data_IF_692156688873
#
_entry.id   IF_692156688873
#
_cell.length_a   1.000
_cell.length_b   1.000
_cell.length_c   1.000
_cell.angle_alpha   90.00
_cell.angle_beta   90.00
_cell.angle_gamma   90.00
#
_symmetry.space_group_name_H-M   'P 1'
#
loop_
_entity.id
_entity.type
_entity.pdbx_description
1 polymer ?
#
# COMPACT_ATOMS: atom_id res chain seq x y z
N UNK A 1 -13.44 8.07 -25.73
CA UNK A 1 -14.36 7.93 -24.62
C UNK A 1 -14.32 9.12 -23.96
N UNK A 2 -15.33 9.90 -23.36
CA UNK A 2 -15.92 10.90 -22.86
C UNK A 2 -14.62 11.42 -21.53
N UNK A 3 -13.82 12.15 -21.40
CA UNK A 3 -12.86 12.09 -20.26
C UNK A 3 -13.10 12.01 -19.37
N UNK A 4 -14.43 12.58 -18.90
CA UNK A 4 -15.20 12.82 -17.32
C UNK A 4 -15.98 11.46 -17.33
N UNK A 5 -16.58 10.86 -18.79
CA UNK A 5 -17.01 9.38 -18.49
C UNK A 5 -15.45 8.19 -17.50
N UNK A 6 -14.07 8.49 -18.02
CA UNK A 6 -13.13 7.63 -17.28
C UNK A 6 -12.88 7.89 -16.14
N UNK A 7 -13.18 9.55 -16.19
CA UNK A 7 -13.10 9.44 -14.35
C UNK A 7 -14.33 9.20 -13.87
N UNK A 8 -15.08 9.06 -14.16
CA UNK A 8 -16.70 8.38 -13.11
C UNK A 8 -16.19 7.10 -13.49
N UNK A 9 -15.87 6.17 -14.12
CA UNK A 9 -15.55 4.80 -14.01
C UNK A 9 -14.13 4.56 -13.23
N UNK A 10 -13.02 5.30 -13.15
CA UNK A 10 -12.26 5.20 -11.74
C UNK A 10 -13.19 5.84 -11.00
N UNK A 11 -13.52 6.30 -10.22
CA UNK A 11 -14.19 6.67 -9.02
C UNK A 11 -14.82 5.68 -8.45
N UNK A 12 -16.15 5.19 -9.54
CA UNK A 12 -16.57 4.01 -8.99
C UNK A 12 -16.21 2.88 -8.36
N UNK A 13 -14.62 2.50 -9.27
CA UNK A 13 -14.04 1.26 -9.37
C UNK A 13 -13.68 1.26 -7.82
N UNK A 14 -12.82 2.46 -7.43
CA UNK A 14 -11.99 3.02 -6.49
C UNK A 14 -12.89 3.08 -5.23
N UNK A 15 -13.71 3.71 -5.00
CA UNK A 15 -15.00 3.64 -4.70
C UNK A 15 -15.22 2.52 -3.86
N UNK A 16 -15.78 1.66 -4.59
CA UNK A 16 -16.47 0.39 -4.38
C UNK A 16 -14.70 -0.72 -3.67
N UNK A 17 -13.85 -0.67 -4.19
CA UNK A 17 -12.98 -1.38 -3.55
C UNK A 17 -12.59 -0.83 -2.07
N UNK A 18 -12.20 0.80 -2.14
CA UNK A 18 -12.23 0.47 -0.55
C UNK A 18 -13.63 0.84 0.47
N UNK A 19 -14.72 0.52 -0.21
CA UNK A 19 -15.61 -0.46 0.56
C UNK A 19 -15.65 -1.68 1.21
N UNK A 20 -15.35 -2.70 0.27
CA UNK A 20 -14.42 -3.49 0.35
C UNK A 20 -13.40 -4.11 1.62
N UNK A 21 -12.71 -3.30 0.73
CA UNK A 21 -11.42 -2.85 1.88
C UNK A 21 -11.58 -2.73 3.26
N UNK A 22 -12.68 -1.93 3.60
CA UNK A 22 -13.31 -1.36 5.37
C UNK A 22 -13.85 -2.65 5.60
N UNK A 23 -15.21 -3.09 4.49
CA UNK A 23 -15.94 -4.41 5.43
C UNK A 23 -14.54 -5.51 5.91
N UNK A 24 -14.01 -5.94 4.58
CA UNK A 24 -12.83 -7.03 4.84
C UNK A 24 -12.01 -7.03 6.16
N UNK A 25 -11.25 -5.54 6.73
CA UNK A 25 -10.35 -5.10 7.46
C UNK A 25 -11.07 -5.17 8.63
N UNK A 26 -12.24 -4.61 8.71
CA UNK A 26 -13.56 -4.34 9.71
C UNK A 26 -14.21 -5.61 10.52
N UNK A 27 -14.12 -6.41 9.44
CA UNK A 27 -14.66 -7.99 9.65
C UNK A 27 -13.32 -8.81 10.87
N UNK A 28 -12.04 -8.38 10.21
CA UNK A 28 -10.93 -8.87 10.52
C UNK A 28 -10.30 -8.64 11.78
N UNK A 29 -10.55 -7.19 12.44
CA UNK A 29 -10.34 -6.77 13.32
C UNK A 29 -11.16 -6.91 14.56
N UNK A 30 -12.57 -7.14 13.58
CA UNK A 30 -13.89 -7.75 14.97
C UNK A 30 -13.36 -8.93 15.33
N UNK A 31 -13.09 -10.11 14.71
CA UNK A 31 -12.66 -11.73 14.69
C UNK A 31 -11.49 -11.48 15.69
N UNK A 32 -10.83 -10.95 15.21
CA UNK A 32 -9.13 -10.75 16.09
C UNK A 32 -9.64 -10.13 17.45
N UNK A 33 -10.57 -9.20 17.88
CA UNK A 33 -10.97 -8.69 18.80
C UNK A 33 -11.51 -9.84 19.77
N UNK A 34 -12.62 -10.59 19.09
CA UNK A 34 -13.24 -11.75 19.45
C UNK A 34 -12.54 -12.56 20.23
N UNK A 35 -11.62 -13.19 19.17
CA UNK A 35 -10.99 -14.75 19.21
C UNK A 35 -9.95 -14.72 20.78
N UNK A 36 -9.84 -12.62 20.58
CA UNK A 36 -8.75 -12.46 22.14
C UNK A 36 -9.56 -12.15 23.42
N UNK A 37 -11.05 -11.99 23.28
CA UNK A 37 -11.68 -11.58 24.57
C UNK A 37 -12.42 -12.74 25.21
N UNK A 38 -12.54 -13.39 24.64
CA UNK A 38 -13.17 -14.88 25.24
C UNK A 38 -12.90 -15.50 26.27
N UNK A 39 -13.95 -15.02 27.25
CA UNK A 39 -13.52 -15.77 28.46
C UNK A 39 -14.10 -16.89 28.63
N UNK A 40 -13.26 -17.52 30.29
CA UNK A 40 -13.76 -18.91 30.47
C UNK A 40 -15.19 -18.81 30.78
N UNK A 41 -16.22 -19.66 30.22
CA UNK A 41 -17.35 -20.18 30.83
C UNK A 41 -18.11 -20.66 32.22
N UNK A 42 -18.96 -20.24 32.86
CA UNK A 42 -19.54 -20.87 33.71
C UNK A 42 -19.63 -22.76 33.46
N UNK A 43 -19.24 -23.05 34.26
CA UNK A 43 -19.61 -24.59 34.29
C UNK A 43 -20.29 -25.52 33.61
N UNK A 44 -21.69 -24.93 33.63
CA UNK A 44 -22.94 -25.44 32.88
C UNK A 44 -22.68 -24.85 31.29
N UNK A 45 -22.50 -24.18 31.25
CA UNK A 45 -21.58 -23.73 29.51
C UNK A 45 -20.59 -24.65 28.75
N UNK A 46 -19.99 -25.01 29.85
CA UNK A 46 -18.54 -25.95 29.28
C UNK A 46 -19.30 -27.26 29.69
N UNK A 47 -19.83 -27.74 30.28
CA UNK A 47 -20.89 -29.18 30.12
C UNK A 47 -21.61 -29.22 28.64
N UNK A 48 -22.01 -28.13 28.06
CA UNK A 48 -22.61 -28.28 26.96
C UNK A 48 -21.83 -27.74 25.80
N UNK A 49 -19.99 -27.98 26.04
CA UNK A 49 -18.96 -27.91 24.84
C UNK A 49 -18.24 -26.54 24.59
N UNK A 50 -19.16 -25.73 25.08
CA UNK A 50 -18.54 -23.72 24.54
C UNK A 50 -17.52 -24.39 25.67
N UNK A 51 -16.09 -23.64 24.89
CA UNK A 51 -14.94 -22.94 25.62
C UNK A 51 -14.59 -22.03 25.86
N UNK A 52 -15.42 -21.15 25.07
CA UNK A 52 -15.54 -19.69 25.30
C UNK A 52 -16.53 -18.66 25.36
N UNK A 53 -16.70 -17.83 26.03
CA UNK A 53 -18.29 -16.95 26.24
C UNK A 53 -17.43 -15.18 25.98
N UNK A 54 -18.62 -14.80 25.46
CA UNK A 54 -18.36 -13.10 25.27
C UNK A 54 -19.60 -12.29 25.27
N UNK A 55 -19.46 -11.51 26.31
CA UNK A 55 -21.09 -10.75 26.25
C UNK A 55 -20.15 -9.22 25.75
N UNK A 56 -21.44 -9.00 24.92
CA UNK A 56 -20.87 -7.65 24.28
C UNK A 56 -22.31 -6.80 24.05
N UNK A 57 -21.90 -5.25 24.05
CA UNK A 57 -23.66 -4.24 23.96
C UNK A 57 -23.58 -3.59 23.23
N UNK A 58 -24.22 -3.95 22.05
CA UNK A 58 -24.12 -2.66 20.53
C UNK A 58 -25.78 -2.36 20.30
N UNK A 59 -26.22 -1.44 19.78
CA UNK A 59 -27.14 -1.05 19.10
C UNK A 59 -28.38 -1.06 19.82
N UNK A 60 -28.42 -0.79 20.88
CA UNK A 60 -29.60 -0.83 22.51
C UNK A 60 -29.35 -2.43 22.75
N UNK A 61 -28.88 -3.56 22.34
CA UNK A 61 -29.04 -5.14 22.65
C UNK A 61 -28.15 -5.32 23.19
N UNK A 62 -27.95 -6.42 23.91
CA UNK A 62 -27.39 -7.72 24.68
C UNK A 62 -27.00 -8.20 23.30
N UNK A 63 -25.49 -8.64 23.33
CA UNK A 63 -25.25 -10.30 22.64
C UNK A 63 -24.23 -11.01 23.33
N UNK A 64 -24.93 -12.41 23.31
CA UNK A 64 -23.87 -13.40 23.89
C UNK A 64 -23.21 -14.45 22.76
N UNK A 65 -21.96 -14.46 22.59
CA UNK A 65 -20.72 -15.05 21.65
C UNK A 65 -20.65 -16.38 22.70
N UNK A 66 -20.76 -18.26 21.67
CA UNK A 66 -20.27 -19.00 22.23
C UNK A 66 -19.44 -19.42 21.56
N UNK A 67 -18.30 -19.86 21.92
CA UNK A 67 -17.25 -20.80 20.99
C UNK A 67 -17.29 -21.89 21.22
N UNK A 68 -17.65 -22.92 20.42
CA UNK A 68 -17.73 -24.25 20.87
C UNK A 68 -16.47 -25.36 21.27
N UNK A 69 -16.10 -25.86 21.42
CA UNK A 69 -14.63 -26.66 21.72
C UNK A 69 -14.71 -27.52 20.18
N UNK A 70 -16.13 -28.38 19.89
CA UNK A 70 -15.81 -28.85 18.35
C UNK A 70 -16.97 -28.88 17.22
N UNK A 71 -18.29 -28.82 18.09
CA UNK A 71 -19.37 -28.16 17.44
C UNK A 71 -20.57 -27.88 18.51
N UNK A 72 -22.11 -27.49 18.12
CA UNK A 72 -23.32 -27.24 18.60
C UNK A 72 -23.50 -28.84 19.08
N UNK A 73 -24.80 -28.65 19.47
CA UNK A 73 -25.89 -30.22 20.34
C UNK A 73 -26.37 -30.48 18.84
N UNK A 74 -26.58 -29.13 18.29
CA UNK A 74 -27.28 -29.25 16.81
C UNK A 74 -26.73 -28.50 16.12
N UNK A 75 -27.02 -28.70 15.10
CA UNK A 75 -26.39 -27.95 13.96
C UNK A 75 -27.78 -26.51 13.25
N UNK A 76 -26.98 -25.63 13.23
CA UNK A 76 -28.38 -24.41 13.09
C UNK A 76 -27.94 -24.37 11.55
N UNK A 77 -29.27 -24.17 10.98
CA UNK A 77 -29.44 -23.96 9.89
C UNK A 77 -29.03 -23.49 8.78
N UNK A 78 -28.64 -21.71 9.67
CA UNK A 78 -27.93 -20.79 9.25
C UNK A 78 -26.32 -20.08 9.61
N UNK A 79 -25.64 -20.53 8.54
CA UNK A 79 -24.33 -20.26 9.22
C UNK A 79 -23.85 -18.91 8.57
N UNK A 80 -23.40 -18.20 8.78
CA UNK A 80 -22.98 -16.74 8.36
C UNK A 80 -21.33 -16.87 7.93
N UNK A 81 -20.53 -16.85 6.42
CA UNK A 81 -19.70 -17.80 6.14
C UNK A 81 -18.90 -16.31 5.74
N UNK A 82 -17.82 -15.80 6.47
CA UNK A 82 -17.28 -14.59 6.32
C UNK A 82 -15.73 -14.50 5.02
N UNK A 83 -16.02 -14.62 3.63
CA UNK A 83 -15.44 -14.83 2.84
C UNK A 83 -15.58 -13.65 1.48
N UNK A 84 -17.05 -13.06 1.49
CA UNK A 84 -16.72 -12.59 0.39
C UNK A 84 -16.34 -11.18 0.52
N UNK A 85 -16.13 -10.41 1.89
CA UNK A 85 -15.37 -9.44 1.66
C UNK A 85 -13.89 -9.80 1.46
N UNK A 86 -13.31 -10.76 1.81
CA UNK A 86 -11.81 -10.97 1.10
C UNK A 86 -12.28 -11.09 -0.27
N UNK A 87 -13.02 -11.80 -0.75
CA UNK A 87 -13.03 -11.79 -1.97
C UNK A 87 -13.51 -10.90 -3.06
N UNK A 88 -14.24 -10.11 -2.85
CA UNK A 88 -14.60 -9.09 -3.37
C UNK A 88 -13.49 -8.07 -3.47
N UNK A 89 -12.87 -7.63 -2.51
CA UNK A 89 -11.74 -6.79 -1.95
C UNK A 89 -10.59 -7.52 -2.69
N UNK A 90 -10.10 -8.30 -2.92
CA UNK A 90 -9.20 -8.63 -4.18
C UNK A 90 -9.67 -8.30 -5.43
N UNK A 91 -11.03 -9.03 -5.99
CA UNK A 91 -11.25 -8.87 -7.48
C UNK A 91 -11.62 -7.36 -7.77
N UNK A 92 -12.20 -6.62 -6.94
CA UNK A 92 -12.18 -5.14 -7.17
C UNK A 92 -10.82 -4.82 -7.24
N UNK A 93 -10.14 -4.88 -6.32
CA UNK A 93 -8.29 -4.33 -6.09
C UNK A 93 -7.43 -4.74 -7.48
N UNK A 94 -8.20 -6.17 -8.21
CA UNK A 94 -7.18 -6.44 -9.13
C UNK A 94 -7.45 -5.86 -10.44
N UNK A 95 -8.98 -5.69 -10.71
CA UNK A 95 -10.06 -4.14 -11.48
C UNK A 95 -9.09 -3.18 -11.41
N UNK A 96 -9.00 -2.31 -10.09
CA UNK A 96 -8.23 -1.33 -9.80
C UNK A 96 -7.12 -1.31 -10.38
N UNK A 97 -6.63 -2.17 -10.19
CA UNK A 97 -4.69 -1.99 -10.47
C UNK A 97 -4.83 -2.07 -12.04
N UNK A 98 -5.63 -3.19 -12.96
CA UNK A 98 -6.29 -3.56 -14.04
C UNK A 98 -5.91 -2.24 -15.18
N UNK A 99 -7.04 -1.29 -14.16
CA UNK A 99 -7.38 -0.07 -14.77
C UNK A 99 -6.72 0.79 -14.67
N UNK A 100 -6.26 1.04 -13.60
CA UNK A 100 -4.87 2.58 -13.40
C UNK A 100 -3.87 2.04 -13.72
N UNK A 101 -3.09 0.75 -13.42
CA UNK A 101 -1.77 0.29 -13.91
C UNK A 101 -1.20 -0.05 -14.80
N UNK A 102 -2.23 -1.36 -15.37
CA UNK A 102 -1.92 -2.19 -16.63
C UNK A 102 -2.43 -1.44 -18.02
N UNK A 103 -3.84 -0.95 -18.07
CA UNK A 103 -3.96 -0.28 -19.03
C UNK A 103 -3.30 1.33 -19.39
N UNK A 104 -2.80 2.03 -18.58
CA UNK A 104 -1.57 2.84 -18.42
C UNK A 104 -0.48 2.65 -18.18
N UNK A 105 -0.18 1.49 -18.29
CA UNK A 105 1.07 1.59 -17.87
C UNK A 105 2.34 2.15 -18.17
N UNK A 106 2.53 3.04 -19.27
CA UNK A 106 3.33 3.92 -19.84
C UNK A 106 3.79 5.35 -18.78
N UNK A 107 2.08 5.27 -18.15
CA UNK A 107 1.55 6.74 -17.37
C UNK A 107 1.95 6.43 -15.73
N UNK A 108 1.80 5.34 -15.53
CA UNK A 108 1.55 4.80 -13.86
C UNK A 108 2.09 3.49 -13.64
N UNK A 109 3.09 2.85 -14.01
CA UNK A 109 4.09 1.34 -13.66
C UNK A 109 5.38 1.92 -13.94
N UNK A 110 5.49 2.52 -15.60
CA UNK A 110 7.06 2.47 -16.06
C UNK A 110 7.61 4.24 -15.51
N UNK A 111 8.83 3.75 -14.91
CA UNK A 111 9.48 5.22 -14.94
C UNK A 111 11.09 4.38 -15.49
N UNK A 112 11.30 5.19 -16.63
CA UNK A 112 12.40 4.57 -17.54
C UNK A 112 13.76 5.37 -17.09
N UNK A 113 13.88 5.93 -15.71
CA UNK A 113 14.88 6.14 -15.08
C UNK A 113 15.25 5.51 -14.23
N UNK A 114 14.23 4.21 -13.78
CA UNK A 114 14.52 3.21 -13.02
C UNK A 114 14.51 2.11 -13.88
N UNK A 115 13.73 1.68 -14.85
CA UNK A 115 14.49 0.44 -16.18
C UNK A 115 13.05 0.95 -17.36
N UNK A 116 13.58 1.09 -17.83
CA UNK A 116 12.86 1.07 -19.85
C UNK A 116 12.33 -0.21 -19.89
N UNK A 117 10.99 -0.27 -20.36
CA UNK A 117 10.19 -1.76 -20.22
C UNK A 117 9.17 -1.25 -21.09
N UNK A 118 8.62 -2.10 -22.56
CA UNK A 118 7.46 -2.16 -22.53
C UNK A 118 6.55 -2.27 -21.76
N UNK A 119 5.34 -1.67 -21.84
CA UNK A 119 3.93 -1.93 -21.14
C UNK A 119 3.42 -3.58 -21.16
N UNK A 120 3.89 -4.43 -22.49
CA UNK A 120 3.93 -5.87 -21.97
C UNK A 120 4.75 -6.29 -20.64
N UNK A 121 6.35 -6.32 -20.86
CA UNK A 121 7.35 -6.61 -20.12
C UNK A 121 6.83 -5.85 -18.40
N UNK A 122 6.27 -4.70 -18.07
CA UNK A 122 6.08 -4.29 -17.48
C UNK A 122 4.71 -5.14 -16.33
N UNK A 123 3.82 -5.52 -17.44
CA UNK A 123 2.40 -5.90 -16.97
C UNK A 123 2.69 -6.97 -16.64
N UNK A 124 3.85 -8.02 -16.92
CA UNK A 124 4.17 -8.91 -17.24
C UNK A 124 5.41 -9.45 -15.90
N UNK A 125 5.45 -8.47 -15.52
CA UNK A 125 6.66 -8.68 -14.39
C UNK A 125 5.72 -8.12 -13.38
N UNK A 126 4.86 -7.50 -13.27
CA UNK A 126 3.88 -7.15 -12.10
C UNK A 126 3.13 -8.11 -11.82
N UNK A 127 2.42 -9.10 -12.50
CA UNK A 127 1.54 -10.71 -12.11
C UNK A 127 2.56 -11.54 -11.97
N UNK A 128 3.59 -11.64 -12.42
CA UNK A 128 4.56 -12.91 -12.18
C UNK A 128 5.21 -12.35 -10.98
N UNK A 129 5.05 -11.16 -10.35
CA UNK A 129 5.96 -11.02 -9.34
C UNK A 129 4.80 -11.35 -8.28
N UNK A 130 3.69 -10.75 -8.29
CA UNK A 130 2.66 -10.77 -7.33
C UNK A 130 2.48 -12.81 -7.15
N UNK A 131 2.73 -13.07 -7.91
CA UNK A 131 1.93 -14.65 -8.12
C UNK A 131 3.32 -15.37 -7.41
N UNK A 132 4.72 -15.39 -7.74
CA UNK A 132 5.90 -15.43 -7.25
C UNK A 132 5.82 -15.45 -5.75
N UNK A 133 5.54 -14.27 -5.09
CA UNK A 133 5.62 -13.91 -3.99
C UNK A 133 4.57 -14.64 -3.08
N UNK A 134 2.93 -15.08 -4.19
CA UNK A 134 1.78 -15.85 -3.16
C UNK A 134 2.99 -16.83 -2.97
N UNK A 135 3.60 -17.71 -4.19
CA UNK A 135 4.30 -19.27 -3.99
C UNK A 135 4.95 -19.02 -3.19
N UNK A 136 6.33 -17.84 -3.11
CA UNK A 136 7.36 -18.18 -2.09
C UNK A 136 6.69 -18.26 -0.41
N UNK A 137 5.46 -17.52 -0.48
CA UNK A 137 4.82 -17.41 1.29
C UNK A 137 4.30 -18.73 1.51
N UNK A 138 3.77 -19.35 0.34
CA UNK A 138 3.11 -20.70 1.07
C UNK A 138 4.30 -22.12 1.00
N UNK A 139 5.44 -21.51 0.10
CA UNK A 139 6.84 -22.50 0.54
C UNK A 139 6.92 -22.42 1.80
N UNK A 140 7.39 -20.99 2.07
CA UNK A 140 7.79 -21.18 3.59
C UNK A 140 6.99 -21.28 4.76
N UNK A 141 5.96 -21.44 4.86
CA UNK A 141 4.72 -21.76 5.17
C UNK A 141 4.58 -23.83 5.52
N UNK A 142 5.24 -23.97 4.39
CA UNK A 142 5.63 -25.55 4.23
C UNK A 142 6.84 -25.90 4.66
N UNK A 143 8.09 -25.18 4.70
CA UNK A 143 9.37 -25.27 4.73
C UNK A 143 9.56 -25.40 6.60
N UNK A 144 10.65 -25.82 6.89
CA UNK A 144 10.96 -26.12 8.41
C UNK A 144 11.37 -24.69 9.10
N UNK A 145 11.36 -23.52 8.07
CA UNK A 145 11.45 -22.46 8.87
C UNK A 145 10.06 -22.18 9.65
N UNK A 146 8.96 -22.63 9.23
CA UNK A 146 7.65 -22.44 9.60
C UNK A 146 7.54 -22.98 10.95
N UNK A 147 8.41 -24.16 11.37
CA UNK A 147 8.65 -24.54 13.07
C UNK A 147 9.24 -23.47 14.37
N UNK A 148 9.86 -22.47 13.90
CA UNK A 148 10.22 -21.35 14.77
C UNK A 148 9.80 -20.13 14.11
N UNK A 149 8.98 -19.57 15.39
CA UNK A 149 8.59 -18.16 15.11
C UNK A 149 9.55 -16.70 14.38
N UNK A 150 10.90 -17.08 14.97
CA UNK A 150 11.52 -16.09 15.39
C UNK A 150 12.06 -16.30 13.46
N UNK A 151 12.53 -17.49 13.39
CA UNK A 151 12.87 -17.82 11.83
C UNK A 151 12.16 -17.56 10.72
N UNK A 152 10.40 -17.93 11.08
CA UNK A 152 9.84 -17.62 9.88
C UNK A 152 9.16 -16.28 9.64
N UNK A 153 9.41 -15.32 10.69
CA UNK A 153 9.33 -13.76 10.77
C UNK A 153 10.27 -13.09 9.92
N UNK A 154 11.72 -13.72 10.55
CA UNK A 154 13.46 -13.12 10.05
C UNK A 154 13.01 -13.31 8.14
N UNK A 155 12.27 -14.48 8.05
CA UNK A 155 11.88 -15.14 6.67
C UNK A 155 11.56 -13.68 5.78
N UNK A 156 10.25 -13.95 6.71
CA UNK A 156 9.38 -13.12 6.17
C UNK A 156 9.62 -11.62 5.54
N UNK A 157 10.41 -11.28 6.27
CA UNK A 157 10.91 -9.74 6.76
C UNK A 157 12.42 -9.63 5.02
N UNK A 158 13.17 -10.67 5.52
CA UNK A 158 14.29 -10.66 4.34
C UNK A 158 13.26 -10.69 3.16
N UNK A 159 12.78 -11.84 2.81
CA UNK A 159 11.87 -12.16 1.25
C UNK A 159 10.79 -10.81 0.73
N UNK A 160 10.30 -10.88 2.07
CA UNK A 160 9.57 -8.86 1.99
C UNK A 160 9.95 -7.97 1.30
N UNK A 161 11.52 -7.77 1.82
CA UNK A 161 12.51 -7.00 1.58
C UNK A 161 13.47 -7.03 0.37
N UNK A 162 13.64 -8.09 0.00
CA UNK A 162 13.49 -8.89 -1.47
C UNK A 162 12.26 -8.05 -2.46
N UNK A 163 11.41 -8.33 -2.48
CA UNK A 163 10.50 -8.18 -3.60
C UNK A 163 10.11 -6.66 -3.70
N UNK A 164 10.25 -5.87 -1.86
CA UNK A 164 10.25 -4.55 -2.36
C UNK A 164 11.36 -4.01 -3.06
N UNK A 165 12.26 -4.56 -2.92
CA UNK A 165 13.91 -3.50 -3.41
C UNK A 165 13.68 -4.61 -5.08
N UNK A 166 13.38 -5.37 -5.57
CA UNK A 166 12.88 -5.71 -6.82
C UNK A 166 11.49 -4.85 -7.73
N UNK A 167 10.32 -5.07 -6.97
CA UNK A 167 9.42 -3.66 -7.54
C UNK A 167 9.98 -2.00 -7.25
N UNK A 168 10.63 -1.74 -6.36
CA UNK A 168 11.14 -0.27 -6.99
C UNK A 168 12.44 -0.32 -7.53
N UNK A 169 13.13 -1.38 -8.06
CA UNK A 169 14.52 -1.31 -8.79
C UNK A 169 13.88 -1.89 -10.51
N UNK A 170 12.53 -2.13 -11.02
CA UNK A 170 11.59 -2.34 -11.50
C UNK A 170 10.79 -1.54 -12.23
N UNK A 171 9.60 -0.83 -11.06
CA UNK A 171 8.89 -0.28 -11.53
C UNK A 171 8.91 0.92 -11.13
N UNK A 172 8.20 1.98 -11.46
CA UNK A 172 7.92 3.66 -10.86
C UNK A 172 7.83 3.39 -9.13
N UNK A 173 8.41 4.51 -8.61
CA UNK A 173 8.03 4.34 -7.03
C UNK A 173 6.45 4.27 -6.60
N UNK A 174 5.64 4.47 -7.60
CA UNK A 174 4.17 4.46 -7.54
C UNK A 174 3.67 2.93 -7.35
N UNK A 175 4.21 2.27 -8.88
CA UNK A 175 3.94 0.89 -9.26
C UNK A 175 4.37 0.10 -8.03
N UNK A 176 5.70 0.22 -7.53
CA UNK A 176 6.35 -0.80 -6.46
C UNK A 176 5.31 -0.63 -5.27
N UNK A 177 5.02 0.13 -4.64
CA UNK A 177 4.64 -0.20 -3.60
C UNK A 177 3.11 -0.57 -3.36
N UNK A 178 2.42 -0.30 -5.25
CA UNK A 178 0.74 -1.07 -5.04
C UNK A 178 1.52 -2.19 -5.62
N UNK A 179 2.20 -2.47 -6.36
CA UNK A 179 2.77 -4.04 -6.07
C UNK A 179 3.05 -4.71 -4.95
N UNK A 180 3.52 -4.15 -4.32
CA UNK A 180 4.13 -4.65 -2.87
C UNK A 180 2.65 -5.01 -1.89
N UNK A 181 1.62 -3.90 -2.00
CA UNK A 181 0.31 -3.76 -1.50
C UNK A 181 -0.63 -5.00 -1.89
N UNK A 182 -0.48 -5.27 -3.64
CA UNK A 182 -1.20 -5.91 -4.00
C UNK A 182 -0.51 -7.40 -3.68
N UNK A 183 0.25 -8.02 -3.67
CA UNK A 183 1.28 -9.04 -3.18
C UNK A 183 0.62 -9.19 -1.39
N UNK A 184 0.64 -8.28 -0.63
CA UNK A 184 0.19 -8.57 0.35
C UNK A 184 -1.46 -9.04 0.71
N UNK A 185 -1.95 -8.43 -0.52
CA UNK A 185 -3.72 -8.25 -0.39
C UNK A 185 -3.89 -9.41 -0.91
N UNK A 186 -3.14 -10.27 -1.74
CA UNK A 186 -3.21 -11.26 -2.46
C UNK A 186 -2.77 -12.82 -1.60
N UNK A 187 -1.91 -12.64 -1.09
CA UNK A 187 -1.78 -13.35 0.46
C UNK A 187 -2.75 -13.83 1.01
N UNK A 188 -3.07 -12.56 1.52
CA UNK A 188 -4.18 -12.41 2.23
C UNK A 188 -5.51 -12.85 2.21
N UNK A 189 -5.66 -12.82 0.73
CA UNK A 189 -7.23 -13.98 0.08
C UNK A 189 -6.70 -15.16 0.04
N UNK A 190 -5.37 -15.73 -0.42
CA UNK A 190 -5.04 -16.83 -0.68
C UNK A 190 -5.27 -17.38 0.57
N UNK A 191 -4.93 -17.08 1.28
CA UNK A 191 -4.57 -17.64 2.37
C UNK A 191 -6.58 -17.94 3.18
N UNK A 192 -7.62 -16.91 3.00
CA UNK A 192 -8.74 -17.11 3.25
C UNK A 192 -9.57 -18.21 1.96
N UNK A 193 -9.12 -18.34 1.14
CA UNK A 193 -9.52 -19.02 -0.28
C UNK A 193 -9.53 -20.17 -0.19
N UNK A 194 -7.80 -20.71 0.38
CA UNK A 194 -7.23 -21.93 -0.18
C UNK A 194 -7.38 -22.64 1.38
N UNK A 195 -7.22 -22.14 2.40
CA UNK A 195 -7.03 -22.93 3.79
C UNK A 195 -8.04 -22.81 4.48
N UNK A 196 -8.38 -21.42 4.84
CA UNK A 196 -9.45 -21.16 5.83
C UNK A 196 -10.84 -21.42 5.82
N UNK A 197 -11.42 -21.21 4.47
CA UNK A 197 -12.63 -21.30 3.83
C UNK A 197 -12.81 -22.78 3.71
N UNK A 198 -12.41 -24.01 3.23
CA UNK A 198 -12.17 -25.08 2.67
C UNK A 198 -11.81 -25.87 4.06
N UNK A 199 -11.06 -25.09 4.78
CA UNK A 199 -11.14 -25.81 6.09
C UNK A 199 -11.74 -25.81 7.32
N UNK A 200 -12.65 -24.63 7.24
CA UNK A 200 -14.05 -24.70 8.06
C UNK A 200 -15.51 -25.36 7.39
N UNK A 201 -15.13 -25.38 5.91
CA UNK A 201 -16.45 -26.16 5.20
C UNK A 201 -16.20 -27.61 5.96
N UNK A 202 -14.81 -28.21 5.88
CA UNK A 202 -14.63 -29.38 5.97
C UNK A 202 -14.79 -30.02 7.76
N UNK A 203 -14.45 -28.85 8.82
CA UNK A 203 -15.16 -28.71 10.14
C UNK A 203 -15.96 -28.92 10.03
N UNK A 204 -17.23 -28.14 9.56
CA UNK A 204 -18.75 -28.19 9.68
C UNK A 204 -19.10 -29.77 9.03
N UNK A 205 -18.49 -29.91 8.29
CA UNK A 205 -19.12 -31.51 7.51
C UNK A 205 -18.97 -32.56 8.32
N UNK A 206 -17.45 -32.28 9.41
CA UNK A 206 -17.19 -33.75 10.08
C UNK A 206 -18.46 -33.62 11.49
N UNK A 207 -18.33 -32.32 11.94
CA UNK A 207 -19.37 -31.86 12.81
C UNK A 207 -20.92 -32.51 12.47
N UNK A 208 -20.82 -32.48 11.22
CA UNK A 208 -22.70 -32.51 11.22
C UNK A 208 -23.11 -33.98 10.76
N UNK A 209 -21.66 -34.67 10.51
CA UNK A 209 -21.57 -36.47 10.17
C UNK A 209 -21.65 -36.57 11.76
N UNK A 210 -21.40 -36.02 12.72
CA UNK A 210 -21.06 -36.73 14.17
C UNK A 210 -19.44 -37.44 13.88
N UNK A 211 -19.07 -37.23 12.89
CA UNK A 211 -17.56 -37.60 13.00
C UNK A 211 -16.31 -36.94 14.22
N UNK A 212 -15.44 -37.40 14.81
CA UNK A 212 -14.41 -36.79 14.86
C UNK A 212 -13.68 -36.07 14.29
N UNK A 213 -13.45 -34.45 15.05
CA UNK A 213 -13.49 -33.26 14.07
C UNK A 213 -11.61 -33.39 14.00
N UNK A 214 -11.11 -33.51 12.82
CA UNK A 214 -9.83 -33.21 12.98
C UNK A 214 -9.75 -31.75 13.27
N UNK A 215 -8.27 -31.33 14.28
CA UNK A 215 -8.02 -30.04 14.46
C UNK A 215 -7.56 -29.36 13.39
N UNK A 216 -6.60 -30.11 12.54
CA UNK A 216 -5.85 -29.56 11.58
C UNK A 216 -5.70 -28.76 10.89
N UNK A 217 -6.74 -28.71 10.12
CA UNK A 217 -7.47 -27.51 9.28
C UNK A 217 -7.72 -26.16 10.13
N UNK A 218 -8.52 -26.23 11.13
CA UNK A 218 -8.87 -25.25 11.96
C UNK A 218 -7.48 -24.82 12.68
N UNK A 219 -6.55 -25.27 12.83
CA UNK A 219 -5.27 -24.44 13.46
C UNK A 219 -4.65 -24.36 12.19
N UNK A 220 -4.50 -24.49 10.78
CA UNK A 220 -4.10 -24.01 10.32
C UNK A 220 -4.78 -22.84 9.73
N UNK A 221 -6.13 -22.75 9.70
CA UNK A 221 -6.56 -21.24 9.33
C UNK A 221 -6.81 -20.41 10.23
N UNK A 222 -6.54 -20.58 11.37
CA UNK A 222 -6.27 -19.58 13.08
C UNK A 222 -4.50 -18.83 12.38
N UNK A 223 -3.70 -20.27 12.19
CA UNK A 223 -2.34 -19.51 11.61
C UNK A 223 -2.33 -18.19 10.26
N UNK A 224 -2.97 -18.82 9.42
CA UNK A 224 -3.15 -18.06 8.34
C UNK A 224 -4.01 -16.53 8.70
N UNK A 225 -5.23 -16.56 9.40
CA UNK A 225 -6.01 -15.47 9.82
C UNK A 225 -4.85 -14.52 10.73
N UNK A 226 -3.83 -15.26 12.11
CA UNK A 226 -3.24 -14.45 12.66
C UNK A 226 -2.24 -13.66 11.45
N UNK A 227 -1.42 -14.16 10.26
CA UNK A 227 -0.40 -13.25 9.74
C UNK A 227 -1.51 -12.26 8.58
N UNK A 228 -2.58 -12.66 8.36
CA UNK A 228 -4.16 -11.71 7.76
C UNK A 228 -3.69 -10.11 8.50
N UNK A 229 -3.77 -10.48 10.40
CA UNK A 229 -4.61 -9.40 11.21
C UNK A 229 -2.70 -8.76 11.12
N UNK A 230 -2.07 -9.04 11.15
CA UNK A 230 -0.51 -8.94 11.35
C UNK A 230 -0.47 -8.05 9.66
N UNK A 231 -0.77 -8.00 8.80
CA UNK A 231 -0.43 -7.91 7.23
C UNK A 231 -1.29 -6.19 7.50
N UNK A 232 -2.54 -6.49 8.08
CA UNK A 232 -3.41 -5.18 8.08
C UNK A 232 -3.05 -3.96 7.63
N UNK A 233 -2.66 -3.64 8.98
CA UNK A 233 -1.98 -2.44 8.64
C UNK A 233 -0.77 -1.84 7.75
N UNK A 234 0.05 -3.14 7.56
CA UNK A 234 1.24 -2.46 6.31
C UNK A 234 0.25 -2.38 4.99
N UNK A 235 -1.08 -3.21 4.90
CA UNK A 235 -0.99 -3.08 3.28
C UNK A 235 -2.17 -1.55 3.35
N UNK A 236 -2.54 -1.05 4.46
CA UNK A 236 -3.25 -0.04 4.43
C UNK A 236 -2.88 1.24 3.84
N UNK A 237 -1.45 0.99 4.48
CA UNK A 237 -0.37 1.85 4.58
C UNK A 237 0.55 1.97 3.20
N UNK A 238 0.39 0.97 2.27
CA UNK A 238 0.88 0.88 0.80
C UNK A 238 -0.15 1.45 0.00
N UNK A 239 -1.36 1.18 0.69
CA UNK A 239 -2.66 1.59 -0.16
C UNK A 239 -2.64 3.08 -0.52
N UNK A 240 -2.28 3.78 -0.06
CA UNK A 240 -2.46 5.27 0.69
C UNK A 240 -1.28 5.66 0.25
N UNK A 241 -0.11 4.89 0.58
CA UNK A 241 1.14 5.51 0.28
C UNK A 241 1.47 6.44 -1.08
N UNK A 242 0.55 6.31 -2.27
CA UNK A 242 0.97 7.32 -3.11
C UNK A 242 0.59 8.68 -3.00
N UNK A 243 -0.16 9.07 -1.82
CA UNK A 243 -0.36 10.44 -1.69
C UNK A 243 0.91 11.45 -1.17
N UNK A 244 2.14 10.06 -0.92
CA UNK A 244 3.17 10.68 0.19
C UNK A 244 4.42 10.68 -1.14
N UNK A 245 5.12 11.58 -2.01
CA UNK A 245 5.88 11.09 -2.70
C UNK A 245 7.39 11.08 -2.05
N UNK A 246 7.39 11.73 -0.92
CA UNK A 246 8.63 12.31 -0.21
C UNK A 246 8.81 10.36 0.48
N UNK A 247 7.57 9.29 0.59
CA UNK A 247 8.30 8.18 0.46
C UNK A 247 8.62 7.25 -0.37
N UNK A 248 7.89 7.17 -1.76
CA UNK A 248 7.94 6.49 -2.88
C UNK A 248 8.75 6.57 -3.87
N UNK A 249 9.37 8.28 -3.78
CA UNK A 249 10.45 9.01 -4.67
C UNK A 249 11.86 8.86 -3.82
N UNK A 250 11.87 7.99 -2.36
CA UNK A 250 12.92 8.12 -1.89
C UNK A 250 14.43 7.57 -2.29
N UNK A 251 15.32 7.78 -2.32
CA UNK A 251 16.52 6.70 -2.68
C UNK A 251 16.02 5.60 -2.44
N UNK A 252 15.95 5.19 -0.96
CA UNK A 252 16.14 3.94 -0.44
C UNK A 252 14.25 3.47 -0.09
N UNK A 253 13.43 3.99 -0.91
CA UNK A 253 11.97 3.73 -0.67
C UNK A 253 11.84 2.32 -0.33
N UNK A 254 12.73 1.49 -1.02
CA UNK A 254 12.39 -0.13 -0.38
C UNK A 254 12.41 0.12 1.17
N UNK A 255 13.57 0.53 1.54
CA UNK A 255 13.92 0.17 2.81
C UNK A 255 13.30 0.88 3.43
N UNK A 256 12.79 2.18 3.42
CA UNK A 256 11.54 3.21 4.26
C UNK A 256 10.30 2.46 4.06
N UNK A 257 9.82 1.97 3.15
CA UNK A 257 8.23 1.16 3.11
C UNK A 257 8.84 -0.43 3.49
N UNK A 258 10.26 -0.87 3.36
CA UNK A 258 9.93 -2.21 4.36
C UNK A 258 10.03 -2.06 6.12
N UNK A 259 10.74 -0.86 6.28
CA UNK A 259 10.46 -0.53 7.92
C UNK A 259 9.03 0.14 8.37
N UNK A 260 8.40 1.08 7.38
CA UNK A 260 6.84 1.72 7.58
C UNK A 260 5.90 0.42 8.10
N UNK A 261 6.02 -0.81 7.07
CA UNK A 261 5.51 -2.29 7.12
C UNK A 261 5.88 -3.22 8.31
N UNK A 262 7.00 -2.63 8.98
CA UNK A 262 7.61 -3.66 9.96
C UNK A 262 7.08 -3.12 11.54
N UNK A 263 7.13 -1.78 11.60
CA UNK A 263 6.87 -0.74 12.38
C UNK A 263 5.07 -1.01 12.36
N UNK A 264 4.70 -1.16 11.78
CA UNK A 264 3.69 -1.16 11.71
C UNK A 264 2.67 -2.41 11.98
N UNK A 265 3.23 -3.51 11.54
CA UNK A 265 3.26 -4.92 12.37
C UNK A 265 3.51 -4.92 13.53
N UNK A 266 4.60 -4.20 14.24
CA UNK A 266 5.01 -4.28 15.45
C UNK A 266 3.84 -3.28 16.07
N UNK A 267 2.76 -2.25 15.54
CA UNK A 267 2.14 -1.26 16.80
C UNK A 267 0.73 -2.32 16.37
N UNK A 268 0.82 -3.20 15.48
CA UNK A 268 -0.82 -4.20 15.81
C UNK A 268 -0.11 -5.18 16.47
N UNK A 269 0.89 -5.35 16.95
CA UNK A 269 1.13 -6.51 17.82
C UNK A 269 0.57 -5.74 19.66
N UNK A 270 0.60 -4.19 19.53
CA UNK A 270 0.17 -3.96 20.51
C UNK A 270 -1.22 -4.12 21.11
N UNK A 271 -1.98 -3.93 19.74
CA UNK A 271 -3.20 -4.35 19.80
C UNK A 271 -3.98 -5.50 19.88
N UNK A 272 -2.97 -6.25 19.92
CA UNK A 272 -3.21 -7.69 19.64
C UNK A 272 -2.99 -8.28 21.08
N UNK A 273 -2.06 -7.91 21.54
CA UNK A 273 -1.86 -8.10 23.44
C UNK A 273 -2.51 -7.24 24.12
N UNK A 274 -2.84 -6.20 23.91
CA UNK A 274 -3.85 -5.45 24.69
C UNK A 274 -5.76 -6.34 24.83
N UNK A 275 -6.05 -6.93 23.36
CA UNK A 275 -7.15 -7.70 23.17
C UNK A 275 -6.94 -9.38 24.03
N UNK A 276 -5.75 -9.59 24.37
CA UNK A 276 -5.42 -11.41 25.08
C UNK A 276 -5.20 -10.59 26.33
N UNK A 277 -5.83 -8.99 27.03
CA UNK A 277 -5.61 -8.56 28.77
C UNK A 277 -4.49 -8.61 29.16
N UNK A 278 -3.07 -8.24 28.24
CA UNK A 278 -1.66 -8.01 28.19
C UNK A 278 -1.66 -6.61 27.66
N UNK A 279 -1.52 -5.55 28.97
CA UNK A 279 -1.50 -4.20 29.27
C UNK A 279 0.04 -4.15 29.00
N UNK A 280 0.46 -4.25 27.61
CA UNK A 280 2.00 -4.09 26.98
C UNK A 280 2.23 -2.38 26.69
N UNK A 281 1.83 -1.36 27.20
CA UNK A 281 1.76 0.21 26.79
C UNK A 281 3.42 0.52 26.02
N UNK A 282 4.38 0.07 26.48
CA UNK A 282 5.51 0.36 25.70
C UNK A 282 6.10 -0.15 24.43
N UNK A 283 5.64 -1.04 23.96
CA UNK A 283 4.90 -1.60 22.71
C UNK A 283 4.47 -0.89 21.53
N UNK A 284 3.54 0.07 22.23
CA UNK A 284 3.15 1.52 21.47
C UNK A 284 4.07 2.58 21.84
N UNK A 285 4.95 2.88 22.49
CA UNK A 285 5.49 3.71 22.71
C UNK A 285 6.84 3.40 21.27
N UNK A 286 7.38 2.50 21.53
CA UNK A 286 8.49 2.19 21.38
C UNK A 286 8.14 1.78 19.35
N UNK A 287 6.73 1.76 19.14
CA UNK A 287 6.23 1.91 17.58
C UNK A 287 6.05 3.24 17.05
N UNK A 288 5.28 4.14 17.87
CA UNK A 288 5.42 5.50 17.46
C UNK A 288 6.68 6.13 17.79
N UNK A 289 7.05 5.82 18.65
CA UNK A 289 8.97 6.56 18.54
C UNK A 289 9.67 6.19 17.21
N UNK A 290 9.45 4.67 17.12
CA UNK A 290 10.34 4.66 15.75
C UNK A 290 9.90 4.74 14.62
N UNK A 291 8.50 5.07 14.30
CA UNK A 291 7.88 6.05 13.01
C UNK A 291 8.23 7.36 12.94
N UNK A 292 8.10 7.83 14.22
CA UNK A 292 8.48 9.14 14.16
C UNK A 292 9.68 9.72 13.56
N UNK A 293 10.86 8.81 14.33
CA UNK A 293 12.07 8.93 14.03
C UNK A 293 12.89 8.47 12.94
N UNK A 294 11.87 7.51 12.14
CA UNK A 294 11.76 7.45 10.75
C UNK A 294 11.50 8.47 9.87
N UNK A 295 10.07 9.37 10.12
CA UNK A 295 9.91 10.59 9.49
C UNK A 295 11.01 11.88 9.47
N UNK A 296 11.75 11.94 10.85
CA UNK A 296 12.41 12.89 11.12
C UNK A 296 13.41 12.49 9.79
N UNK A 297 14.13 11.27 9.91
CA UNK A 297 15.47 10.96 8.64
C UNK A 297 14.89 11.00 7.84
N UNK A 298 13.81 10.83 7.29
CA UNK A 298 13.02 10.85 5.40
C UNK A 298 13.07 11.98 5.50
N UNK A 299 12.76 13.14 6.16
CA UNK A 299 12.49 14.52 6.15
C UNK A 299 13.77 15.45 6.35
N UNK A 300 14.70 15.17 6.71
CA UNK A 300 16.30 15.45 7.03
C UNK A 300 16.85 15.20 5.55
N UNK A 301 17.14 14.16 5.10
CA UNK A 301 17.62 13.89 4.02
C UNK A 301 17.01 14.31 2.53
N UNK A 302 16.03 14.85 2.37
CA UNK A 302 15.08 15.83 2.06
C UNK A 302 15.55 17.06 1.76
N UNK A 303 16.57 17.68 2.91
CA UNK A 303 16.89 19.05 3.33
C UNK A 303 17.89 19.05 2.67
N UNK A 304 18.65 18.18 2.75
CA UNK A 304 20.50 17.97 2.49
C UNK A 304 20.31 17.47 1.00
N UNK A 305 19.66 17.21 0.26
CA UNK A 305 20.45 16.71 -1.06
C UNK A 305 20.07 18.15 -1.85
N UNK A 306 19.62 19.55 -1.01
CA UNK A 306 19.94 20.84 -1.76
C UNK A 306 21.36 21.07 -1.89
N UNK A 307 22.06 21.41 -2.84
CA UNK A 307 23.17 21.48 -3.56
C UNK A 307 22.76 23.33 -2.74
N UNK A 308 23.82 23.42 -1.76
CA UNK A 308 24.04 24.73 -1.39
C UNK A 308 25.26 24.36 -2.80
N UNK A 309 25.44 25.99 -3.54
CA UNK A 309 25.67 26.40 -4.88
C UNK A 309 27.38 25.91 -4.60
N UNK A 310 27.62 25.23 -4.43
CA UNK A 310 29.49 25.17 -4.97
C UNK A 310 29.85 24.72 -5.95
N UNK A 311 30.51 26.21 -7.12
CA UNK A 311 30.81 26.46 -8.14
C UNK A 311 31.25 25.29 -9.06
N UNK A 312 30.53 25.15 -10.30
CA UNK A 312 30.77 24.19 -10.96
C UNK A 312 32.33 24.47 -11.68
N UNK A 313 33.05 23.61 -11.75
CA UNK A 313 34.23 23.73 -12.64
C UNK A 313 33.35 23.33 -14.24
N UNK A 314 33.45 23.75 -15.18
CA UNK A 314 33.56 23.55 -16.32
C UNK A 314 33.55 22.41 -16.75
N UNK A 315 32.93 21.50 -17.21
CA UNK A 315 32.72 20.46 -18.68
C UNK A 315 32.19 21.27 -19.73
N UNK A 316 32.81 21.19 -21.02
CA UNK A 316 32.69 21.45 -22.31
C UNK A 316 31.13 20.95 -22.78
N UNK A 317 30.20 22.09 -22.82
CA UNK A 317 28.55 21.74 -23.43
C UNK A 317 28.58 21.28 -24.94
N UNK A 318 27.92 19.98 -25.31
CA UNK A 318 27.02 19.91 -26.52
C UNK A 318 25.96 20.21 -26.29
N UNK A 319 25.70 21.01 -27.65
CA UNK A 319 24.52 21.72 -28.42
C UNK A 319 22.98 21.78 -27.41
N UNK A 320 23.21 23.02 -26.80
CA UNK A 320 21.83 23.42 -25.85
C UNK A 320 21.84 24.61 -26.33
N UNK A 321 20.77 25.25 -26.95
CA UNK A 321 20.35 26.77 -27.13
C UNK A 321 20.07 27.42 -25.74
N UNK A 322 21.37 27.98 -25.39
CA UNK A 322 21.26 28.75 -24.06
C UNK A 322 20.57 29.78 -24.23
N UNK A 323 19.69 30.10 -23.94
CA UNK A 323 18.95 31.35 -23.00
C UNK A 323 20.17 32.54 -22.37
N UNK A 324 20.51 33.52 -23.15
CA UNK A 324 21.63 34.13 -22.67
C UNK A 324 21.51 34.37 -21.33
N UNK A 325 22.61 34.52 -20.85
CA UNK A 325 22.60 35.01 -19.11
C UNK A 325 22.39 36.06 -18.65
N UNK A 326 21.77 36.95 -19.36
CA UNK A 326 20.86 37.65 -19.00
C UNK A 326 19.20 37.92 -19.05
N UNK A 327 18.81 36.80 -19.01
CA UNK A 327 17.16 36.15 -19.13
C UNK A 327 16.58 36.56 -17.78
N UNK A 328 15.49 37.30 -17.30
CA UNK A 328 14.88 37.50 -15.97
C UNK A 328 14.56 36.26 -15.57
N UNK A 329 14.42 36.30 -14.13
CA UNK A 329 14.27 34.95 -13.68
C UNK A 329 13.27 34.18 -14.28
N UNK A 330 11.82 35.45 -14.26
CA UNK A 330 10.75 35.20 -15.10
C UNK A 330 10.73 34.21 -16.07
N UNK A 331 11.48 35.11 -17.24
CA UNK A 331 11.60 34.17 -18.74
C UNK A 331 11.87 32.54 -18.11
N UNK A 332 13.18 32.32 -17.15
CA UNK A 332 13.55 31.01 -17.27
C UNK A 332 12.33 30.20 -17.16
N UNK A 333 11.63 30.74 -15.93
CA UNK A 333 10.99 29.98 -15.14
C UNK A 333 9.79 29.38 -15.90
N UNK A 334 9.52 30.46 -16.85
CA UNK A 334 8.25 30.11 -18.34
C UNK A 334 8.82 29.38 -18.85
N UNK A 335 9.67 29.47 -19.23
CA UNK A 335 10.00 28.47 -21.11
C UNK A 335 10.27 27.21 -20.29
N UNK A 336 10.84 26.83 -19.25
CA UNK A 336 11.09 25.17 -18.47
C UNK A 336 9.97 25.04 -18.25
N UNK A 337 8.57 25.90 -17.42
CA UNK A 337 7.38 25.18 -17.52
C UNK A 337 6.65 24.75 -18.56
N UNK A 338 6.59 25.97 -19.85
CA UNK A 338 5.74 25.43 -20.86
C UNK A 338 6.54 24.60 -21.30
N UNK A 339 8.16 23.88 -21.59
CA UNK A 339 8.53 22.56 -22.09
C UNK A 339 8.27 21.42 -21.42
N UNK A 340 7.97 21.67 -20.00
CA UNK A 340 8.07 19.97 -19.32
C UNK A 340 6.76 19.97 -18.57
N UNK A 341 5.79 21.08 -18.73
CA UNK A 341 4.35 21.41 -17.69
C UNK A 341 3.53 21.25 -18.26
N UNK A 342 3.29 22.38 -19.09
CA UNK A 342 1.98 22.82 -19.86
C UNK A 342 1.86 21.76 -20.84
N UNK A 343 2.19 21.02 -21.22
CA UNK A 343 0.66 19.85 -22.14
C UNK A 343 0.49 19.08 -21.11
N UNK A 344 0.73 18.94 -19.75
CA UNK A 344 -0.72 18.10 -19.19
C UNK A 344 -1.21 19.54 -18.06
N UNK A 345 -0.22 20.49 -17.75
CA UNK A 345 -1.20 21.49 -16.80
C UNK A 345 -1.60 22.94 -17.67
N UNK A 346 -2.57 22.85 -18.75
CA UNK A 346 -3.07 23.76 -19.41
C UNK A 346 -4.65 23.55 -19.74
N UNK A 347 -5.01 25.15 -19.61
CA UNK A 347 -6.66 25.18 -19.74
C UNK A 347 -6.79 24.51 -21.51
N UNK A 348 -5.66 23.91 -21.94
CA UNK A 348 -5.86 22.88 -23.41
C UNK A 348 -4.87 22.07 -23.62
N UNK A 349 -4.86 20.68 -22.40
CA UNK A 349 -3.75 19.74 -22.70
C UNK A 349 -3.46 19.12 -23.90
N UNK A 350 -2.02 19.04 -24.19
CA UNK A 350 -2.07 18.14 -25.33
C UNK A 350 -1.50 16.62 -25.36
N UNK A 351 -1.35 16.30 -23.95
CA UNK A 351 -1.12 15.21 -23.49
C UNK A 351 -1.73 14.11 -24.12
N UNK A 352 -1.29 12.81 -24.18
CA UNK A 352 -2.59 11.44 -24.71
C UNK A 352 -3.28 10.87 -23.64
N UNK A 353 -2.56 10.94 -22.48
CA UNK A 353 -3.12 10.20 -21.02
C UNK A 353 -3.91 11.66 -19.85
N UNK A 354 -3.55 12.87 -19.82
CA UNK A 354 -3.88 14.15 -18.90
C UNK A 354 -5.02 14.62 -19.88
N UNK A 355 -6.08 14.46 -20.46
CA UNK A 355 -6.72 15.11 -21.06
C UNK A 355 -7.36 16.57 -20.73
N UNK A 356 -7.38 16.34 -19.33
CA UNK A 356 -7.83 17.73 -18.71
C UNK A 356 -6.12 18.36 -17.18
N UNK A 357 -6.57 19.58 -17.07
CA UNK A 357 -5.43 19.71 -16.04
C UNK A 357 -5.49 18.96 -14.89
N UNK A 358 -4.21 17.93 -14.40
CA UNK A 358 -4.76 17.32 -12.67
C UNK A 358 -4.49 18.46 -11.57
N UNK A 359 -5.56 18.46 -11.13
CA UNK A 359 -6.18 18.85 -9.84
C UNK A 359 -6.32 20.87 -10.32
N UNK A 360 -7.14 20.49 -11.65
CA UNK A 360 -6.97 22.08 -12.08
C UNK A 360 -6.32 22.84 -11.98
N UNK A 361 -4.88 22.30 -11.98
CA UNK A 361 -3.40 23.38 -11.75
C UNK A 361 -3.46 23.48 -13.48
N UNK A 362 -3.70 25.03 -13.54
CA UNK A 362 -2.88 25.28 -15.08
C UNK A 362 -1.64 26.18 -15.20
N UNK A 363 -0.55 26.54 -15.91
CA UNK A 363 0.26 27.08 -16.47
C UNK A 363 0.17 27.75 -17.89
N UNK A 364 -0.69 27.89 -18.10
CA UNK A 364 -0.63 29.21 -19.29
C UNK A 364 -0.47 30.68 -19.45
N UNK A 365 -0.19 31.13 -17.50
CA UNK A 365 0.20 32.64 -17.98
C UNK A 365 1.19 32.30 -16.35
N UNK A 366 1.57 33.73 -16.58
CA UNK A 366 2.98 34.12 -15.42
C UNK A 366 1.85 34.11 -13.84
N UNK A 367 0.67 34.19 -14.29
CA UNK A 367 0.02 34.80 -12.97
C UNK A 367 -0.53 33.34 -11.97
N UNK A 368 -0.67 32.38 -13.02
CA UNK A 368 -0.42 31.22 -12.79
C UNK A 368 0.44 30.11 -12.00
N UNK A 369 1.55 30.59 -12.79
CA UNK A 369 3.07 30.20 -12.35
C UNK A 369 3.63 30.25 -11.32
N UNK A 370 2.99 31.95 -10.58
CA UNK A 370 3.62 32.74 -9.44
C UNK A 370 2.48 31.99 -8.44
N UNK A 371 1.26 32.36 -8.57
CA UNK A 371 0.24 31.31 -7.74
C UNK A 371 0.71 29.94 -6.55
N UNK A 372 1.06 29.64 -8.08
CA UNK A 372 1.74 27.31 -7.62
C UNK A 372 2.92 27.78 -7.67
N UNK A 373 3.92 29.10 -7.35
CA UNK A 373 5.36 28.96 -6.83
C UNK A 373 5.88 27.65 -6.21
N UNK A 374 5.27 27.54 -5.18
CA UNK A 374 5.25 26.77 -4.16
C UNK A 374 5.37 25.45 -3.83
N UNK A 375 3.93 24.88 -4.32
CA UNK A 375 4.00 23.87 -4.95
C UNK A 375 4.72 23.28 -6.27
N UNK A 376 4.97 24.15 -6.98
CA UNK A 376 6.15 23.73 -8.34
C UNK A 376 7.33 23.42 -7.63
N UNK A 377 7.89 24.34 -6.64
CA UNK A 377 9.13 23.36 -5.98
C UNK A 377 9.14 22.46 -5.84
N UNK A 378 8.28 22.28 -4.56
CA UNK A 378 8.12 20.87 -3.76
C UNK A 378 7.75 19.72 -4.72
N UNK A 379 6.58 19.94 -6.07
CA UNK A 379 6.72 18.97 -6.49
C UNK A 379 7.63 18.48 -7.74
N UNK A 380 8.39 19.28 -8.25
CA UNK A 380 9.15 19.05 -9.05
C UNK A 380 10.85 19.21 -8.90
N UNK A 381 10.85 19.87 -7.47
CA UNK A 381 12.30 19.61 -7.18
C UNK A 381 12.40 19.15 -6.27
N UNK A 382 11.90 19.39 -4.71
CA UNK A 382 12.42 18.93 -4.01
C UNK A 382 11.91 17.49 -3.74
N UNK A 383 10.55 16.88 -4.41
CA UNK A 383 10.00 15.63 -4.16
C UNK A 383 10.64 15.10 -5.67
N UNK A 384 10.77 15.67 -6.64
CA UNK A 384 11.15 15.40 -7.83
C UNK A 384 10.14 14.15 -8.77
N UNK A 385 8.68 14.72 -8.41
CA UNK A 385 7.99 13.90 -8.53
C UNK A 385 6.62 14.25 -10.09
N UNK A 386 7.13 15.56 -10.05
CA UNK A 386 6.86 15.96 -11.28
C UNK A 386 7.95 16.40 -12.39
N UNK A 387 7.94 16.51 -13.97
CA UNK A 387 6.84 15.91 -14.63
C UNK A 387 6.01 14.68 -14.50
N UNK A 388 5.08 14.24 -14.26
CA UNK A 388 4.46 13.09 -13.69
C UNK A 388 5.27 11.87 -14.37
N UNK A 389 5.83 10.95 -13.58
CA UNK A 389 7.18 10.22 -14.02
C UNK A 389 7.82 10.81 -15.00
N UNK A 390 8.32 11.69 -14.52
CA UNK A 390 9.52 12.15 -15.97
C UNK A 390 9.19 12.14 -17.05
N UNK A 391 7.73 11.77 -17.51
CA UNK A 391 7.16 11.74 -18.94
C UNK A 391 8.24 12.99 -19.86
N UNK A 392 8.47 14.26 -19.68
CA UNK A 392 8.90 14.99 -20.70
C UNK A 392 10.43 15.06 -20.35
N UNK A 393 10.75 14.60 -19.96
CA UNK A 393 12.11 14.14 -19.36
C UNK A 393 12.68 15.44 -19.16
N UNK A 394 12.48 16.40 -17.77
CA UNK A 394 13.17 16.88 -17.21
C UNK A 394 14.83 16.68 -16.43
N UNK A 395 15.60 17.36 -16.87
CA UNK A 395 17.02 16.75 -15.93
C UNK A 395 17.05 17.46 -14.68
N UNK A 396 17.26 16.93 -14.10
CA UNK A 396 18.21 17.79 -12.60
C UNK A 396 18.98 19.20 -12.31
N UNK A 397 19.81 19.20 -13.70
CA UNK A 397 19.84 20.66 -14.20
C UNK A 397 18.74 21.89 -14.09
N UNK A 398 17.68 21.56 -15.03
CA UNK A 398 16.65 22.46 -15.33
C UNK A 398 15.91 22.19 -13.97
N UNK A 399 15.78 21.67 -12.99
CA UNK A 399 15.37 21.37 -11.92
C UNK A 399 16.06 22.56 -11.24
N UNK A 400 17.01 22.50 -10.65
CA UNK A 400 17.71 23.77 -10.19
C UNK A 400 17.42 24.69 -10.95
N UNK A 401 18.25 24.71 -12.17
CA UNK A 401 17.44 26.44 -12.68
C UNK A 401 16.26 26.93 -12.30
N UNK A 402 14.74 25.92 -12.15
CA UNK A 402 13.72 26.24 -12.03
C UNK A 402 13.24 26.88 -10.58
N UNK A 403 14.22 25.97 -9.58
CA UNK A 403 14.25 26.50 -8.29
C UNK A 403 14.70 27.51 -8.23
N UNK A 404 16.07 27.99 -9.00
CA UNK A 404 16.83 29.57 -8.79
C UNK A 404 15.80 30.54 -9.17
N UNK A 405 15.29 29.82 -10.29
CA UNK A 405 14.28 31.35 -10.90
C UNK A 405 13.20 31.92 -10.45
N UNK A 406 12.18 30.48 -9.89
CA UNK A 406 11.38 30.59 -8.78
C UNK A 406 11.51 31.69 -7.40
N UNK A 407 12.89 30.80 -7.03
CA UNK A 407 13.31 31.75 -5.32
C UNK A 407 13.63 33.38 -5.59
N UNK A 408 13.71 33.94 -6.64
CA UNK A 408 14.08 35.05 -6.61
C UNK A 408 13.22 36.01 -6.75
N UNK A 409 12.14 35.77 -7.27
CA UNK A 409 10.94 36.30 -7.27
C UNK A 409 10.23 36.57 -6.08
N UNK A 410 9.83 37.78 -5.52
CA UNK A 410 9.38 38.14 -4.37
C UNK A 410 7.86 37.74 -4.37
#
# INVERSE_FOLDING_TARGET
MWPQLYEWFALFIKWFHVICGIAWIGASFYFAWLDNSLETPPKWKQDKGIKGDLWSVHGGGFYEIAKYKVGPEQMPEKLHWFKWEAYTTWITGSTLMIWMYYFNAQAYLIDPRVMELSSAQAISLGVLGILLGVVVYEGLLRSPLSKSKAAFVGAIIVFGGLFFYGFTHIFSGRGAFIHMGALIGSIMVNNVFHKIIPGQHKMVAQVAAGEEVDPAPGLEGKRRSIHNNYFTLPVIFLMISNHYPMIYQHPASWLVGLLIMVISAYIRHYFNLKHSGQQKPDVLVYGGTAMFLLAIVISWQATEKMPTATTLEKAPAAESQTLTADAAPQQIAQHIIAKRCSSCHSATPTDDVFKAAPSGVQFDNWQDIERWKSHIITRAVDNGDMPFMNKTQMTDEERQELKQALSQIQ
#
